data_IF_396369713553
#
_entry.id   IF_396369713553
#
_cell.length_a   1.000
_cell.length_b   1.000
_cell.length_c   1.000
_cell.angle_alpha   90.00
_cell.angle_beta   90.00
_cell.angle_gamma   90.00
#
_symmetry.space_group_name_H-M   'P 1'
#
loop_
_entity.id
_entity.type
_entity.pdbx_description
1 polymer ?
#
# COMPACT_ATOMS: atom_id res chain seq x y z
N UNK A 1 -34.01 21.93 -19.17
CA UNK A 1 -33.46 21.01 -20.42
C UNK A 1 -32.44 20.70 -19.58
N UNK A 2 -32.18 19.71 -19.26
CA UNK A 2 -30.56 18.92 -18.46
C UNK A 2 -29.39 18.83 -19.89
N UNK A 3 -28.63 18.70 -19.62
CA UNK A 3 -28.07 18.64 -20.35
C UNK A 3 -27.26 16.98 -20.49
N UNK A 4 -27.52 16.49 -21.98
CA UNK A 4 -27.61 14.95 -21.99
C UNK A 4 -26.05 14.88 -21.75
N UNK A 5 -25.14 15.67 -22.21
CA UNK A 5 -23.83 15.39 -22.73
C UNK A 5 -22.61 15.26 -21.10
N UNK A 6 -23.30 16.76 -20.25
CA UNK A 6 -22.74 16.55 -18.43
C UNK A 6 -23.46 15.53 -17.69
N UNK A 7 -24.25 14.82 -18.22
CA UNK A 7 -24.46 13.39 -17.03
C UNK A 7 -23.53 12.73 -17.64
N UNK A 8 -23.38 12.57 -19.13
CA UNK A 8 -22.69 11.21 -19.75
C UNK A 8 -21.38 11.13 -19.20
N UNK A 9 -20.69 12.84 -18.79
CA UNK A 9 -20.12 12.99 -18.75
C UNK A 9 -19.36 12.23 -17.12
N UNK A 10 -20.45 13.16 -16.20
CA UNK A 10 -20.16 12.69 -14.95
C UNK A 10 -20.42 11.11 -14.76
N UNK A 11 -21.28 10.36 -14.98
CA UNK A 11 -21.36 8.70 -15.19
C UNK A 11 -20.24 8.09 -15.31
N UNK A 12 -19.33 8.65 -16.71
CA UNK A 12 -17.82 7.99 -17.34
C UNK A 12 -17.04 8.62 -16.28
N UNK A 13 -17.13 9.39 -15.42
CA UNK A 13 -15.91 9.48 -14.01
C UNK A 13 -15.88 9.16 -13.17
N UNK A 14 -17.21 8.67 -12.61
CA UNK A 14 -17.72 8.05 -11.32
C UNK A 14 -17.62 6.99 -11.94
N UNK A 15 -17.98 6.01 -12.96
CA UNK A 15 -17.18 4.99 -12.98
C UNK A 15 -16.07 4.53 -13.45
N UNK A 16 -14.62 5.63 -13.84
CA UNK A 16 -13.87 5.61 -13.68
C UNK A 16 -12.94 5.37 -12.32
N UNK A 17 -13.44 6.50 -11.33
CA UNK A 17 -13.16 6.23 -10.00
C UNK A 17 -13.28 4.83 -9.30
N UNK A 18 -14.47 4.51 -9.50
CA UNK A 18 -14.38 3.18 -9.20
C UNK A 18 -14.11 1.66 -9.22
N UNK A 19 -13.83 1.84 -10.67
CA UNK A 19 -12.84 1.02 -11.32
C UNK A 19 -11.35 1.27 -10.37
N UNK A 20 -10.68 2.47 -10.33
CA UNK A 20 -9.53 2.66 -10.01
C UNK A 20 -9.37 1.99 -8.72
N UNK A 21 -10.30 2.30 -7.68
CA UNK A 21 -10.85 2.02 -5.92
C UNK A 21 -10.74 0.26 -6.16
N UNK A 22 -11.32 -0.37 -6.97
CA UNK A 22 -11.87 -1.64 -6.69
C UNK A 22 -10.93 -2.01 -7.59
N UNK A 23 -10.35 -2.07 -8.48
CA UNK A 23 -9.03 -2.68 -8.95
C UNK A 23 -7.78 -2.63 -8.07
N UNK A 24 -7.68 -1.55 -7.21
CA UNK A 24 -6.44 -1.35 -6.47
C UNK A 24 -6.86 -2.10 -5.06
N UNK A 25 -7.85 -2.03 -4.81
CA UNK A 25 -8.89 -2.98 -3.95
C UNK A 25 -8.65 -3.90 -3.73
N UNK A 26 -8.73 -4.62 -4.78
CA UNK A 26 -8.44 -6.31 -5.63
C UNK A 26 -7.07 -6.49 -5.23
N UNK A 27 -6.11 -5.93 -6.08
CA UNK A 27 -5.03 -5.74 -5.95
C UNK A 27 -3.98 -5.97 -4.28
N UNK A 28 -4.80 -5.37 -3.48
CA UNK A 28 -4.06 -5.16 -2.32
C UNK A 28 -4.62 -6.57 -1.30
N UNK A 29 -5.95 -6.91 -1.88
CA UNK A 29 -6.21 -8.05 -1.12
C UNK A 29 -5.31 -9.47 -1.74
N UNK A 30 -4.93 -9.19 -3.31
CA UNK A 30 -4.29 -10.65 -3.29
C UNK A 30 -2.87 -10.07 -2.92
N UNK A 31 -2.18 -9.26 -2.69
CA UNK A 31 -0.71 -8.92 -1.95
C UNK A 31 -0.83 -9.31 -0.26
N UNK A 32 -2.06 -8.78 0.43
CA UNK A 32 -2.62 -9.20 1.60
C UNK A 32 -2.15 -11.28 2.07
N UNK A 33 -2.47 -11.90 1.34
CA UNK A 33 -2.43 -13.49 1.04
C UNK A 33 -0.60 -13.74 0.68
N UNK A 34 0.04 -12.82 0.12
CA UNK A 34 1.52 -13.27 -0.16
C UNK A 34 2.03 -12.95 0.71
N UNK A 35 3.45 -12.95 0.65
CA UNK A 35 4.37 -12.92 2.05
C UNK A 35 4.86 -11.46 0.71
N UNK A 36 4.79 -10.59 2.29
CA UNK A 36 5.38 -9.24 1.37
C UNK A 36 6.81 -8.82 1.34
N UNK A 37 7.78 -9.36 1.89
CA UNK A 37 9.08 -9.85 2.41
C UNK A 37 9.67 -11.68 2.88
N UNK A 38 11.50 -11.39 2.34
CA UNK A 38 11.45 -12.21 2.33
C UNK A 38 13.34 -12.48 3.02
N UNK A 39 13.46 -13.17 4.05
CA UNK A 39 14.25 -13.13 5.04
C UNK A 39 15.14 -13.86 4.97
N UNK A 40 17.04 -13.45 5.00
CA UNK A 40 17.93 -14.76 4.42
C UNK A 40 18.30 -15.29 5.95
N UNK A 41 18.22 -16.66 5.72
CA UNK A 41 18.69 -17.73 6.73
C UNK A 41 17.04 -18.72 7.08
N UNK A 42 16.16 -17.57 7.03
CA UNK A 42 14.37 -18.37 7.27
C UNK A 42 13.58 -17.56 6.06
N UNK A 43 13.48 -18.78 5.32
CA UNK A 43 12.67 -18.06 4.11
C UNK A 43 11.23 -17.40 4.56
N UNK A 44 10.81 -18.04 5.29
CA UNK A 44 9.14 -17.23 6.04
C UNK A 44 9.36 -16.85 7.78
N UNK A 45 8.93 -16.34 7.70
CA UNK A 45 8.53 -15.57 8.99
C UNK A 45 7.25 -15.05 9.40
N UNK A 46 6.94 -15.01 10.55
CA UNK A 46 5.43 -14.71 10.69
C UNK A 46 5.12 -13.48 10.66
N UNK A 47 6.14 -12.59 10.75
CA UNK A 47 5.91 -11.14 10.28
C UNK A 47 6.01 -10.96 8.97
N UNK A 48 6.56 -11.21 7.89
CA UNK A 48 6.70 -11.77 6.62
C UNK A 48 5.83 -11.90 5.46
N UNK A 49 4.47 -12.22 6.43
CA UNK A 49 3.24 -12.48 5.56
C UNK A 49 1.96 -11.37 5.57
N UNK A 50 1.74 -11.08 4.21
CA UNK A 50 1.57 -9.87 4.12
C UNK A 50 0.47 -9.02 4.62
N UNK A 51 -0.45 -9.68 5.02
CA UNK A 51 -1.59 -9.25 6.50
C UNK A 51 -1.18 -9.26 7.56
N UNK A 52 -0.39 -9.72 8.07
CA UNK A 52 0.41 -9.70 9.35
C UNK A 52 1.66 -8.09 9.11
N UNK A 53 1.96 -8.52 7.85
CA UNK A 53 3.13 -7.10 7.65
C UNK A 53 1.93 -6.11 7.74
N UNK A 54 0.40 -5.90 7.24
CA UNK A 54 -0.08 -4.60 6.59
C UNK A 54 -0.80 -4.29 8.12
N UNK A 55 -1.12 -5.42 8.85
CA UNK A 55 -1.28 -4.94 10.21
C UNK A 55 -0.45 -4.37 11.86
N UNK A 56 0.64 -5.05 11.41
CA UNK A 56 1.63 -4.57 12.80
C UNK A 56 3.11 -3.98 12.21
N UNK A 57 3.30 -3.99 10.77
CA UNK A 57 4.45 -3.75 10.26
C UNK A 57 4.33 -2.18 10.83
N UNK A 58 3.49 -1.24 10.84
CA UNK A 58 3.83 0.00 12.02
C UNK A 58 3.95 0.12 13.31
N UNK A 59 3.97 -1.32 13.89
CA UNK A 59 4.49 -1.46 15.52
C UNK A 59 6.07 -1.43 15.54
N UNK A 60 7.19 -1.52 13.96
CA UNK A 60 7.94 -1.13 13.60
C UNK A 60 8.54 0.16 14.42
N UNK A 61 8.60 0.78 15.63
CA UNK A 61 9.15 1.64 16.16
C UNK A 61 10.56 2.48 15.50
N UNK A 62 11.19 1.38 14.56
CA UNK A 62 12.43 1.98 13.78
C UNK A 62 12.26 2.51 12.92
N UNK A 63 13.22 2.92 12.08
CA UNK A 63 13.40 4.13 10.66
C UNK A 63 12.26 3.35 9.92
N UNK A 64 11.86 2.04 9.77
CA UNK A 64 11.33 0.94 8.38
C UNK A 64 9.92 1.09 8.42
N UNK A 65 8.95 1.81 9.68
CA UNK A 65 8.14 2.07 10.00
C UNK A 65 7.28 3.26 8.92
N UNK A 66 8.38 3.99 7.86
CA UNK A 66 7.89 4.78 6.93
C UNK A 66 7.62 4.51 6.04
N UNK A 67 8.05 2.87 5.52
CA UNK A 67 7.85 2.15 4.65
C UNK A 67 5.67 1.20 4.85
N UNK A 68 6.07 1.10 5.75
CA UNK A 68 4.17 0.68 6.48
C UNK A 68 3.23 2.11 6.14
N UNK A 69 3.76 3.34 6.17
CA UNK A 69 3.11 4.88 5.65
C UNK A 69 2.29 4.55 4.76
N UNK A 70 3.16 3.74 3.33
CA UNK A 70 2.02 3.41 1.94
C UNK A 70 0.42 3.08 2.48
N UNK A 71 0.50 1.90 3.21
CA UNK A 71 -1.01 1.27 3.51
C UNK A 71 -2.15 2.92 4.02
N UNK A 72 -1.79 3.43 4.84
CA UNK A 72 -2.56 4.53 4.96
C UNK A 72 -2.74 5.07 4.03
N UNK A 73 -1.73 5.78 3.56
CA UNK A 73 -2.09 6.69 2.03
C UNK A 73 -2.74 6.07 1.27
N UNK A 74 -2.64 4.81 0.91
CA UNK A 74 -3.57 4.36 -0.22
C UNK A 74 -5.20 4.61 0.48
N UNK A 75 -5.29 4.14 1.35
CA UNK A 75 -6.82 4.24 2.15
C UNK A 75 -6.70 5.85 2.02
N UNK A 76 -5.60 6.37 1.97
CA UNK A 76 -6.28 8.05 2.40
C UNK A 76 -6.74 8.47 0.54
N UNK A 77 -5.92 7.82 0.03
CA UNK A 77 -6.23 8.16 -1.33
C UNK A 77 -7.70 7.96 -1.86
N UNK A 78 -7.69 7.04 -1.47
CA UNK A 78 -9.35 6.16 -1.81
C UNK A 78 -9.87 6.92 -1.30
N UNK A 79 -10.00 7.24 0.23
CA UNK A 79 -11.49 7.99 0.72
C UNK A 79 -11.56 9.36 -0.17
N UNK A 80 -9.87 10.85 -0.50
CA UNK A 80 -10.48 11.74 -1.06
C UNK A 80 -11.12 11.18 -2.86
N UNK A 81 -10.50 10.30 -3.09
CA UNK A 81 -11.59 9.57 -4.50
C UNK A 81 -13.13 9.53 -4.35
N UNK A 82 -13.09 9.16 -2.87
CA UNK A 82 -15.25 9.03 -3.01
C UNK A 82 -15.26 10.28 -2.63
N UNK A 83 -14.76 11.17 -1.68
CA UNK A 83 -15.57 12.61 -1.93
C UNK A 83 -15.01 13.31 -3.01
N UNK A 84 -14.77 12.84 -4.14
CA UNK A 84 -14.82 13.55 -5.24
C UNK A 84 -13.47 14.48 -5.35
N UNK A 85 -12.60 14.61 -5.01
CA UNK A 85 -11.44 15.42 -4.44
C UNK A 85 -10.42 15.05 -5.46
N UNK A 86 -10.39 14.70 -6.49
CA UNK A 86 -9.16 13.99 -7.59
C UNK A 86 -8.05 14.46 -7.09
N UNK A 87 -8.12 16.25 -7.35
CA UNK A 87 -6.52 16.50 -7.25
C UNK A 87 -5.96 16.40 -5.42
N UNK A 88 -6.69 16.09 -4.55
CA UNK A 88 -6.12 15.61 -3.49
C UNK A 88 -5.64 14.22 -3.07
N UNK A 89 -6.26 13.59 -3.66
CA UNK A 89 -6.27 12.09 -4.90
C UNK A 89 -4.49 11.78 -4.68
N UNK A 90 -3.76 13.18 -5.35
CA UNK A 90 -2.58 12.82 -5.71
C UNK A 90 -1.19 12.62 -5.26
N UNK A 91 -1.11 13.22 -4.03
CA UNK A 91 -0.13 13.70 -3.14
C UNK A 91 -0.42 12.32 -2.59
N UNK A 92 -1.18 12.16 -1.77
CA UNK A 92 -1.52 10.39 -1.12
C UNK A 92 -1.04 9.26 -1.81
N UNK A 93 -1.40 9.09 -2.95
CA UNK A 93 -1.26 8.41 -4.00
C UNK A 93 0.46 7.73 -4.30
N UNK A 94 1.05 9.52 -4.71
CA UNK A 94 2.30 9.24 -4.83
C UNK A 94 3.32 9.01 -3.37
N UNK A 95 2.69 9.43 -2.44
CA UNK A 95 3.23 9.21 -1.37
C UNK A 95 3.13 7.76 -0.85
N UNK A 96 1.97 7.20 -0.96
CA UNK A 96 2.30 5.60 -0.93
C UNK A 96 2.73 4.57 -1.91
N UNK A 97 2.83 5.39 -3.02
CA UNK A 97 3.96 4.37 -4.28
C UNK A 97 5.41 4.83 -3.73
N UNK A 98 5.95 5.57 -3.21
CA UNK A 98 7.35 6.12 -2.54
C UNK A 98 7.71 5.37 -1.81
N UNK A 99 6.67 5.67 -0.48
CA UNK A 99 7.10 4.47 0.46
C UNK A 99 6.99 3.11 0.28
N UNK A 100 6.02 2.43 -0.73
CA UNK A 100 6.40 0.55 -1.02
C UNK A 100 7.92 0.57 -1.67
N UNK A 101 7.75 1.82 -2.66
CA UNK A 101 9.40 1.70 -3.03
C UNK A 101 10.68 2.18 -2.76
N UNK A 102 10.31 2.77 -1.24
CA UNK A 102 11.41 2.83 -0.51
C UNK A 102 11.87 1.78 0.41
N UNK A 103 11.24 0.58 0.68
CA UNK A 103 11.00 -0.46 1.13
C UNK A 103 12.59 -1.41 0.32
N UNK A 104 12.87 -1.09 -0.78
CA UNK A 104 13.93 -1.77 -1.86
C UNK A 104 15.26 -1.01 -1.20
N UNK A 105 15.26 -0.24 -0.44
CA UNK A 105 16.54 0.38 0.09
C UNK A 105 16.54 0.08 1.03
N UNK A 106 15.73 -0.85 1.92
CA UNK A 106 16.32 -1.62 3.05
C UNK A 106 17.42 -2.42 3.06
N UNK A 107 18.53 -3.24 3.77
CA UNK A 107 19.12 -4.24 3.88
C UNK A 107 18.77 -4.95 5.29
N UNK A 108 17.95 -4.68 6.08
CA UNK A 108 17.71 -5.20 7.05
C UNK A 108 16.29 -5.07 7.99
N UNK A 109 15.57 -5.88 8.31
CA UNK A 109 14.49 -5.95 8.84
C UNK A 109 14.58 -6.54 10.32
N UNK A 110 13.53 -6.14 11.36
CA UNK A 110 13.54 -6.64 12.61
C UNK A 110 12.45 -8.49 11.92
N UNK A 111 13.40 -9.00 12.04
CA UNK A 111 12.82 -10.65 12.34
C UNK A 111 11.82 -11.69 13.06
N UNK A 112 12.23 -10.61 14.44
CA UNK A 112 11.34 -11.31 15.39
C UNK A 112 10.86 -10.43 16.24
N UNK A 113 9.93 -10.69 17.59
CA UNK A 113 9.61 -9.41 18.62
C UNK A 113 10.69 -9.27 19.19
N UNK A 114 11.80 -9.75 19.32
CA UNK A 114 13.04 -9.76 20.37
C UNK A 114 14.53 -8.70 19.82
N UNK A 115 14.00 -8.11 18.97
CA UNK A 115 14.79 -6.88 17.89
C UNK A 115 15.83 -7.83 17.36
N UNK A 116 15.97 -8.91 16.71
CA UNK A 116 16.99 -9.82 15.82
C UNK A 116 16.61 -9.21 14.47
N UNK A 117 17.59 -8.55 14.45
CA UNK A 117 17.51 -8.43 12.81
C UNK A 117 17.77 -9.20 12.03
N UNK A 118 17.63 -9.39 10.80
CA UNK A 118 17.81 -9.84 9.60
C UNK A 118 17.73 -9.63 7.99
N UNK A 119 19.13 -9.74 7.62
CA UNK A 119 18.92 -9.28 6.19
C UNK A 119 17.92 -9.31 5.17
N UNK A 120 17.31 -8.72 4.51
CA UNK A 120 16.81 -9.17 3.54
C UNK A 120 17.02 -9.36 2.86
N UNK A 121 16.32 -10.69 1.97
CA UNK A 121 16.71 -11.06 0.39
C UNK A 121 16.45 -10.00 -0.71
N UNK A 122 17.44 -9.72 -1.37
CA UNK A 122 17.18 -8.81 -2.65
C UNK A 122 17.80 -10.13 -3.65
N UNK A 123 17.30 -10.89 -3.95
CA UNK A 123 18.03 -11.18 -5.24
C UNK A 123 17.84 -10.18 -6.34
N UNK A 124 19.34 -9.92 -7.33
CA UNK A 124 19.30 -9.28 -8.23
C UNK A 124 19.22 -10.47 -9.49
#
# INVERSE_FOLDING_TARGET
MINVAEERFKTKTNLVRKTIVFSSGILLMVSLTQNAYYIEGMRVSIGSFGLIAFLLGWLDFNYSFIVWLANPLLILSWFFLFYKQPKQTIIPSTLAVLFSLSFLLFENIIANEGGGKSKLFHTI
#
